data_IF_962222308800
#
_entry.id   IF_962222308800
#
_cell.length_a   1.000
_cell.length_b   1.000
_cell.length_c   1.000
_cell.angle_alpha   90.00
_cell.angle_beta   90.00
_cell.angle_gamma   90.00
#
_symmetry.space_group_name_H-M   'P 1'
#
loop_
_entity.id
_entity.type
_entity.pdbx_description
1 polymer ?
#
# COMPACT_ATOMS: atom_id res chain seq x y z
N UNK A 1 -11.57 16.61 1.38
CA UNK A 1 -10.11 17.10 1.97
C UNK A 1 -10.38 16.70 3.63
N UNK A 2 -10.86 17.23 4.39
CA UNK A 2 -10.69 16.92 5.91
C UNK A 2 -10.34 15.38 6.13
N UNK A 3 -11.05 14.66 5.29
CA UNK A 3 -11.74 12.95 5.82
C UNK A 3 -10.67 12.12 5.72
N UNK A 4 -9.29 12.33 4.72
CA UNK A 4 -7.92 11.46 4.86
C UNK A 4 -7.05 12.12 5.49
N UNK A 5 -7.02 13.22 6.44
CA UNK A 5 -6.21 13.29 7.50
C UNK A 5 -6.77 12.83 8.86
N UNK A 6 -8.20 12.87 8.95
CA UNK A 6 -9.26 12.57 9.67
C UNK A 6 -8.41 10.74 10.08
N UNK A 7 -8.62 10.20 9.09
CA UNK A 7 -8.31 8.80 8.99
C UNK A 7 -7.08 8.48 9.47
N UNK A 8 -5.77 9.17 8.64
CA UNK A 8 -4.67 9.26 8.72
C UNK A 8 -4.43 9.43 10.86
N UNK A 9 -4.39 10.54 10.81
CA UNK A 9 -4.64 10.78 12.55
C UNK A 9 -5.27 9.57 13.10
N UNK A 10 -6.70 9.49 13.01
CA UNK A 10 -7.43 8.41 13.79
C UNK A 10 -6.49 6.61 13.54
N UNK A 11 -5.85 6.49 12.84
CA UNK A 11 -5.19 5.33 12.28
C UNK A 11 -4.11 5.68 13.06
N UNK A 12 -3.00 6.60 13.26
CA UNK A 12 -1.84 7.15 13.79
C UNK A 12 -2.03 6.61 15.34
N UNK A 13 -3.27 7.58 15.81
CA UNK A 13 -3.52 7.20 17.45
C UNK A 13 -4.27 5.88 17.46
N UNK A 14 -4.89 5.21 16.64
CA UNK A 14 -5.69 3.84 17.38
C UNK A 14 -3.75 2.76 17.39
N UNK A 15 -2.92 2.87 16.12
CA UNK A 15 -1.99 2.72 16.61
C UNK A 15 -1.18 2.76 17.59
N UNK A 16 -1.15 4.19 18.25
CA UNK A 16 -0.31 4.45 19.57
C UNK A 16 -1.06 3.88 20.72
N UNK A 17 -2.27 3.92 20.67
CA UNK A 17 -3.23 3.00 21.91
C UNK A 17 -3.38 1.75 22.01
N UNK A 18 -2.83 0.95 20.68
CA UNK A 18 -2.14 -0.23 20.49
C UNK A 18 -1.43 -0.44 21.35
N UNK A 19 -0.30 0.08 20.94
CA UNK A 19 0.57 -0.06 21.77
C UNK A 19 1.17 -0.22 23.18
N UNK A 20 0.30 1.17 24.03
CA UNK A 20 -0.04 1.23 25.25
C UNK A 20 -0.85 0.48 25.83
N UNK A 21 -1.41 -0.32 25.48
CA UNK A 21 -2.90 -1.75 25.52
C UNK A 21 -1.59 -2.70 25.90
N UNK A 22 -0.73 -2.94 24.48
CA UNK A 22 0.32 -4.24 24.92
C UNK A 22 1.00 -4.07 25.67
N UNK A 23 2.04 -2.71 25.87
CA UNK A 23 2.86 -2.34 26.92
C UNK A 23 1.99 -2.23 28.45
N UNK A 24 0.84 -2.20 28.61
CA UNK A 24 -0.01 -2.53 29.48
C UNK A 24 0.27 -4.10 30.01
N UNK A 25 -0.29 -4.47 29.25
CA UNK A 25 -0.62 -6.13 29.47
C UNK A 25 0.97 -6.84 29.39
N UNK A 26 1.94 -6.57 28.90
CA UNK A 26 3.36 -6.93 29.06
C UNK A 26 3.95 -6.59 30.45
N UNK A 27 4.21 -5.48 30.64
CA UNK A 27 4.59 -4.74 31.93
C UNK A 27 4.19 -4.06 32.52
N UNK A 28 2.58 -3.59 33.21
CA UNK A 28 1.78 -3.14 33.53
C UNK A 28 2.38 -1.83 33.14
N UNK A 29 2.27 -0.64 34.23
CA UNK A 29 2.06 0.73 34.01
C UNK A 29 3.45 1.33 33.24
N UNK A 30 4.22 0.93 34.08
CA UNK A 30 5.98 0.85 33.35
C UNK A 30 6.03 0.52 31.83
N UNK A 31 5.50 -0.57 31.67
CA UNK A 31 5.24 -1.26 30.24
C UNK A 31 4.60 -0.30 29.31
N UNK A 32 3.87 0.13 29.37
CA UNK A 32 2.62 1.06 29.16
C UNK A 32 3.40 2.38 28.42
N UNK A 33 4.45 3.13 29.54
CA UNK A 33 4.94 4.32 29.31
C UNK A 33 5.33 3.79 28.37
N UNK A 34 6.64 3.14 28.64
CA UNK A 34 7.64 2.63 27.45
C UNK A 34 7.30 2.56 26.26
N UNK A 35 5.90 1.86 26.33
CA UNK A 35 5.32 1.19 24.45
C UNK A 35 4.72 2.93 23.68
N UNK A 36 4.35 3.35 25.40
CA UNK A 36 3.39 5.00 24.42
C UNK A 36 4.94 5.52 23.59
N UNK A 37 6.11 5.28 24.63
CA UNK A 37 7.37 6.47 23.99
C UNK A 37 7.71 5.71 22.99
N UNK A 38 7.61 4.56 22.65
CA UNK A 38 8.47 3.69 21.64
C UNK A 38 7.50 3.69 20.47
N UNK A 39 6.30 3.22 20.95
CA UNK A 39 4.80 3.63 19.82
C UNK A 39 4.90 4.94 18.90
N UNK A 40 5.46 6.27 19.48
CA UNK A 40 4.58 7.79 19.69
C UNK A 40 6.39 8.01 18.67
N UNK A 41 7.31 7.21 18.93
CA UNK A 41 8.44 7.43 18.47
C UNK A 41 8.63 6.95 16.84
N UNK A 42 8.18 5.67 17.11
CA UNK A 42 8.00 4.78 15.61
C UNK A 42 6.90 5.57 14.77
N UNK A 43 6.02 6.24 15.03
CA UNK A 43 4.80 6.73 14.47
C UNK A 43 5.25 8.23 13.78
N UNK A 44 5.67 8.95 14.37
CA UNK A 44 6.80 10.18 14.19
C UNK A 44 7.97 9.52 12.92
N UNK A 45 8.78 8.96 13.25
CA UNK A 45 9.44 7.81 12.03
C UNK A 45 8.80 7.06 10.99
N UNK A 46 8.25 6.69 11.09
CA UNK A 46 7.14 6.11 9.68
C UNK A 46 6.95 7.38 8.83
N UNK A 47 6.13 8.92 10.09
CA UNK A 47 5.42 9.57 8.75
C UNK A 47 6.41 9.72 7.91
N UNK A 48 7.87 10.03 8.77
CA UNK A 48 9.15 10.45 7.80
C UNK A 48 9.83 9.70 6.71
N UNK A 49 9.54 8.48 6.97
CA UNK A 49 10.77 7.59 6.18
C UNK A 49 10.17 6.17 5.74
N UNK A 50 8.41 6.36 6.23
CA UNK A 50 7.73 4.83 5.27
C UNK A 50 8.07 4.74 3.84
N UNK A 51 7.90 5.45 2.82
CA UNK A 51 8.09 5.80 1.70
C UNK A 51 9.66 5.13 1.03
N UNK A 52 10.25 5.75 2.19
CA UNK A 52 11.72 4.67 1.94
C UNK A 52 12.24 3.83 2.14
N UNK A 53 11.36 3.32 3.01
CA UNK A 53 11.17 2.08 3.41
C UNK A 53 10.75 0.82 2.83
N UNK A 54 9.68 1.62 2.04
CA UNK A 54 8.62 0.31 1.12
C UNK A 54 9.56 0.60 0.25
N UNK A 55 10.16 1.64 -0.50
CA UNK A 55 10.81 1.44 -1.82
C UNK A 55 12.00 0.54 -2.03
N UNK A 56 12.69 0.41 -0.60
CA UNK A 56 13.81 -0.08 -0.61
C UNK A 56 13.73 -1.59 -0.17
N UNK A 57 12.11 -1.99 0.75
CA UNK A 57 11.48 -3.54 0.44
C UNK A 57 11.63 -4.06 -0.83
N UNK A 58 11.43 -3.23 -1.92
CA UNK A 58 11.51 -3.53 -3.34
C UNK A 58 12.77 -3.63 -4.45
N UNK A 59 13.57 -3.06 -3.72
CA UNK A 59 14.94 -2.27 -4.01
C UNK A 59 14.36 -1.89 -5.08
N UNK A 60 13.78 -0.68 -5.27
CA UNK A 60 13.20 -0.26 -6.27
C UNK A 60 14.16 0.68 -6.83
N UNK A 61 14.29 1.23 -8.23
CA UNK A 61 15.67 2.08 -8.28
C UNK A 61 14.82 3.28 -8.99
N UNK A 62 15.18 4.77 -8.70
CA UNK A 62 15.09 5.68 -9.11
C UNK A 62 15.58 6.35 -10.24
N UNK A 63 14.60 6.58 -11.37
CA UNK A 63 15.05 6.62 -12.57
C UNK A 63 14.54 8.15 -13.40
N UNK A 64 15.50 8.72 -14.23
CA UNK A 64 15.24 10.18 -14.77
C UNK A 64 14.79 9.64 -16.33
N UNK A 65 14.59 10.97 -16.56
CA UNK A 65 14.57 11.16 -18.58
C UNK A 65 15.46 10.71 -19.34
N UNK A 66 16.79 10.51 -18.71
CA UNK A 66 17.98 9.65 -19.68
C UNK A 66 17.53 8.12 -19.24
N UNK A 67 17.36 7.19 -17.84
CA UNK A 67 17.45 6.24 -17.64
C UNK A 67 15.74 5.29 -18.85
N UNK A 68 14.57 5.75 -18.26
CA UNK A 68 13.62 5.75 -18.67
C UNK A 68 12.56 6.44 -19.54
N UNK A 69 13.16 7.10 -20.44
CA UNK A 69 12.63 8.27 -21.11
C UNK A 69 11.04 7.87 -21.29
N UNK A 70 10.55 6.98 -21.94
CA UNK A 70 9.30 7.03 -21.97
C UNK A 70 8.61 6.89 -20.91
N UNK A 71 9.11 6.14 -19.85
CA UNK A 71 8.25 5.97 -18.69
C UNK A 71 8.12 7.28 -17.98
N UNK A 72 9.37 7.71 -17.81
CA UNK A 72 9.00 8.88 -17.47
C UNK A 72 8.64 9.96 -17.99
N UNK A 73 8.22 10.38 -19.10
CA UNK A 73 7.47 11.36 -19.76
C UNK A 73 6.13 11.21 -19.82
N UNK A 74 5.59 9.85 -19.66
CA UNK A 74 4.36 9.53 -19.42
C UNK A 74 4.10 9.96 -18.04
N UNK A 75 4.38 9.49 -16.88
CA UNK A 75 4.46 10.21 -16.14
C UNK A 75 4.31 11.45 -15.44
N UNK A 76 5.45 11.90 -16.18
CA UNK A 76 5.41 14.03 -16.30
C UNK A 76 3.77 14.47 -17.03
N UNK A 77 3.04 13.65 -17.95
CA UNK A 77 2.33 14.84 -18.47
C UNK A 77 1.19 14.12 -17.83
N UNK A 78 0.76 12.84 -17.55
CA UNK A 78 0.15 12.86 -16.29
C UNK A 78 -0.20 13.58 -15.10
N UNK A 79 1.00 13.65 -14.50
CA UNK A 79 0.97 14.93 -13.07
C UNK A 79 0.77 15.93 -13.76
N UNK A 80 1.02 16.62 -14.81
CA UNK A 80 0.59 17.85 -15.28
C UNK A 80 -0.71 17.99 -15.37
N UNK A 81 -1.32 16.63 -16.00
CA UNK A 81 -2.87 16.55 -16.51
C UNK A 81 -3.69 16.57 -14.93
N UNK A 82 -3.20 16.27 -13.83
CA UNK A 82 -3.45 16.16 -12.48
C UNK A 82 -3.35 17.51 -11.92
N UNK A 83 -2.64 17.92 -12.09
CA UNK A 83 -1.87 19.26 -11.79
C UNK A 83 -1.19 18.73 -9.96
N UNK A 84 -0.44 18.05 -10.61
CA UNK A 84 0.22 17.31 -9.30
C UNK A 84 2.27 17.84 -9.43
N UNK A 85 2.63 18.37 -8.46
CA UNK A 85 4.25 17.98 -9.06
C UNK A 85 4.75 16.70 -9.41
N UNK A 86 6.09 16.42 -9.90
CA UNK A 86 6.37 15.88 -10.81
C UNK A 86 6.87 14.28 -9.69
N UNK A 87 6.43 13.57 -9.57
CA UNK A 87 6.89 12.42 -8.46
C UNK A 87 8.04 12.06 -8.80
N UNK A 88 8.59 11.31 -7.83
CA UNK A 88 10.17 10.73 -8.03
C UNK A 88 9.67 9.25 -8.92
N UNK A 89 10.36 8.50 -10.13
CA UNK A 89 9.60 7.80 -10.48
C UNK A 89 10.81 6.81 -10.23
N UNK A 90 9.73 5.31 -9.76
CA UNK A 90 10.86 4.61 -9.66
C UNK A 90 10.52 3.11 -10.62
N UNK A 91 11.00 2.02 -11.09
CA UNK A 91 11.36 1.09 -11.51
C UNK A 91 11.78 -0.57 -10.47
N UNK A 92 10.93 -1.10 -10.41
CA UNK A 92 10.89 -3.01 -9.55
C UNK A 92 11.03 -3.75 -10.54
N UNK A 93 12.75 -4.51 -10.57
CA UNK A 93 13.15 -5.29 -10.82
C UNK A 93 12.42 -6.63 -10.62
N UNK A 94 10.93 -6.87 -11.06
CA UNK A 94 9.95 -7.90 -10.87
C UNK A 94 9.48 -8.20 -11.94
N UNK A 95 9.08 -9.55 -12.12
CA UNK A 95 8.35 -10.01 -13.05
C UNK A 95 6.74 -10.26 -12.91
N UNK A 96 6.04 -10.15 -12.24
CA UNK A 96 4.73 -9.73 -11.89
C UNK A 96 4.35 -8.47 -11.67
N UNK A 97 3.89 -8.37 -12.73
CA UNK A 97 2.36 -7.07 -12.92
C UNK A 97 2.55 -5.92 -12.20
N UNK A 98 2.73 -5.05 -10.99
CA UNK A 98 2.14 -4.38 -10.46
C UNK A 98 3.19 -2.54 -10.88
N UNK A 99 2.40 -2.22 -10.14
CA UNK A 99 2.46 -0.71 -9.72
C UNK A 99 1.92 -0.24 -8.76
N UNK A 100 2.52 1.08 -7.94
CA UNK A 100 2.23 1.59 -6.78
C UNK A 100 2.74 3.24 -6.41
N UNK A 101 1.78 3.79 -5.92
CA UNK A 101 2.34 5.36 -5.05
C UNK A 101 2.38 5.29 -3.72
N UNK A 102 3.51 6.09 -3.44
CA UNK A 102 4.28 6.26 -2.09
C UNK A 102 4.59 7.66 -1.73
N UNK A 103 4.80 8.07 -0.09
CA UNK A 103 4.59 9.21 -0.01
C UNK A 103 3.60 9.93 1.03
N UNK A 104 4.20 10.99 1.47
CA UNK A 104 3.60 11.58 2.76
C UNK A 104 2.66 12.72 2.34
N UNK A 105 3.03 13.53 0.86
CA UNK A 105 1.52 14.19 0.45
C UNK A 105 2.41 14.55 -1.05
N UNK A 106 1.51 14.95 -2.22
CA UNK A 106 2.05 15.23 -3.30
C UNK A 106 3.37 16.04 -3.81
N UNK A 107 3.87 16.87 -2.92
CA UNK A 107 5.02 17.29 -2.74
C UNK A 107 6.78 16.40 -2.62
N UNK A 108 6.22 15.55 -1.88
CA UNK A 108 7.00 13.98 -1.44
C UNK A 108 6.50 12.51 -2.08
N UNK A 109 5.78 12.49 -2.89
CA UNK A 109 5.13 11.63 -3.11
C UNK A 109 6.50 10.70 -4.31
N UNK A 110 6.08 9.24 -4.15
CA UNK A 110 7.08 8.40 -5.56
C UNK A 110 6.03 7.74 -6.16
N UNK A 111 6.07 7.33 -7.43
CA UNK A 111 5.20 6.27 -8.14
C UNK A 111 6.27 5.27 -8.32
N UNK A 112 5.76 4.06 -8.37
CA UNK A 112 6.54 2.52 -9.03
C UNK A 112 5.52 1.93 -10.07
N UNK A 113 6.59 1.48 -10.80
CA UNK A 113 6.19 0.03 -11.70
C UNK A 113 7.24 -0.57 -11.58
N UNK A 114 6.95 -2.06 -12.04
CA UNK A 114 8.01 -3.16 -11.97
C UNK A 114 7.90 -3.40 -13.47
N UNK A 115 9.03 -4.20 -13.64
CA UNK A 115 9.71 -4.76 -14.73
C UNK A 115 8.40 -5.20 -15.83
N UNK A 116 8.03 -6.26 -15.01
CA UNK A 116 6.64 -7.08 -15.18
C UNK A 116 5.94 -6.07 -16.64
N UNK A 117 5.12 -5.42 -15.47
CA UNK A 117 4.37 -4.18 -16.05
C UNK A 117 4.58 -3.78 -17.16
N UNK A 118 5.72 -2.80 -17.43
CA UNK A 118 5.98 -2.30 -18.15
C UNK A 118 6.04 -2.72 -19.65
N UNK A 119 6.46 -4.19 -19.63
CA UNK A 119 6.98 -4.58 -20.31
C UNK A 119 5.40 -5.42 -21.40
N UNK A 120 4.77 -6.00 -20.24
CA UNK A 120 3.17 -6.17 -20.42
C UNK A 120 2.57 -5.55 -21.04
N UNK A 121 2.01 -4.46 -20.61
CA UNK A 121 1.07 -3.16 -20.79
C UNK A 121 1.69 -1.99 -22.10
N UNK A 122 0.29 -2.35 -23.02
CA UNK A 122 0.62 -1.03 -23.85
C UNK A 122 0.56 0.10 -23.29
N UNK A 123 1.04 0.81 -24.25
CA UNK A 123 1.25 2.51 -23.70
C UNK A 123 -0.15 3.44 -22.89
N UNK A 124 -1.14 2.79 -23.50
CA UNK A 124 -2.40 3.11 -23.47
C UNK A 124 -2.74 2.56 -22.00
N UNK A 125 -2.56 1.44 -21.62
CA UNK A 125 -2.78 0.56 -20.73
C UNK A 125 -2.05 1.04 -19.32
N UNK A 126 -0.83 1.44 -19.49
CA UNK A 126 0.12 1.70 -18.50
C UNK A 126 -0.47 3.20 -18.26
N UNK A 127 -0.87 4.24 -19.35
CA UNK A 127 -1.11 5.62 -18.54
C UNK A 127 -2.18 5.50 -17.80
N UNK A 128 -3.54 4.04 -18.22
CA UNK A 128 -4.15 4.32 -17.21
C UNK A 128 -4.16 3.81 -15.82
N UNK A 129 -2.62 3.13 -15.72
CA UNK A 129 -2.50 2.75 -14.13
C UNK A 129 -1.60 3.43 -13.67
N UNK A 130 -0.80 4.19 -14.21
CA UNK A 130 -0.19 5.03 -13.84
C UNK A 130 -1.29 6.46 -13.35
N UNK A 131 -2.20 6.85 -13.99
CA UNK A 131 -3.35 7.94 -13.83
C UNK A 131 -3.83 7.66 -12.59
N UNK A 132 -4.14 6.19 -12.07
CA UNK A 132 -4.92 5.52 -10.97
C UNK A 132 -3.90 5.94 -10.08
N UNK A 133 -2.43 5.71 -9.72
CA UNK A 133 -1.70 6.05 -8.98
C UNK A 133 -1.46 7.31 -8.64
N UNK A 134 -1.67 7.74 -9.47
CA UNK A 134 -1.23 9.50 -9.14
C UNK A 134 -2.59 9.98 -8.99
N UNK A 135 -3.73 9.64 -9.02
CA UNK A 135 -5.21 10.08 -8.12
C UNK A 135 -5.47 9.61 -6.65
N UNK A 136 -4.32 8.21 -6.31
CA UNK A 136 -4.02 8.12 -4.79
C UNK A 136 -3.24 9.25 -4.49
N UNK A 137 -2.18 9.89 -5.35
CA UNK A 137 -1.46 10.99 -4.97
C UNK A 137 -2.49 12.69 -4.94
N UNK A 138 -3.15 12.86 -5.29
CA UNK A 138 -4.06 13.63 -5.47
C UNK A 138 -5.03 13.59 -4.53
N UNK A 139 -5.52 12.67 -4.36
CA UNK A 139 -6.35 11.94 -3.06
C UNK A 139 -5.90 12.34 -1.47
N UNK A 140 -4.57 12.51 -1.19
CA UNK A 140 -3.76 12.17 -0.46
C UNK A 140 -4.11 11.45 0.28
N UNK A 141 -4.26 9.92 -0.28
CA UNK A 141 -4.41 8.96 0.64
C UNK A 141 -2.93 7.57 0.55
N UNK A 142 -2.15 8.07 0.24
CA UNK A 142 -0.69 7.29 -0.32
C UNK A 142 -0.45 7.58 0.93
N UNK A 143 -0.48 8.04 2.01
CA UNK A 143 0.53 8.19 3.36
C UNK A 143 -0.20 7.31 4.18
N UNK A 144 -1.60 7.50 4.29
CA UNK A 144 -2.56 6.16 5.28
C UNK A 144 -2.34 4.74 4.59
N UNK A 145 -1.78 4.78 3.20
CA UNK A 145 -1.51 3.32 2.51
C UNK A 145 -0.45 2.72 3.68
N UNK A 146 0.86 3.71 2.94
CA UNK A 146 2.26 3.53 3.57
C UNK A 146 2.49 3.55 5.18
N UNK A 147 1.99 3.85 5.66
CA UNK A 147 1.81 4.11 6.91
C UNK A 147 1.60 2.69 7.79
N UNK A 148 -0.03 2.18 7.16
CA UNK A 148 -0.63 1.04 7.08
C UNK A 148 0.55 -0.07 7.12
N UNK A 149 1.40 -0.32 5.60
CA UNK A 149 1.77 -1.20 5.59
C UNK A 149 3.38 -1.34 6.88
N UNK A 150 3.96 -0.29 6.91
CA UNK A 150 4.84 -0.08 7.72
C UNK A 150 4.66 -0.60 8.86
N UNK A 151 3.46 -0.33 9.64
CA UNK A 151 3.25 -0.10 10.60
C UNK A 151 2.94 -2.01 11.12
N UNK A 152 2.16 -2.48 10.11
CA UNK A 152 1.91 -3.94 9.92
C UNK A 152 3.25 -4.80 9.81
N UNK A 153 4.04 -4.44 9.05
CA UNK A 153 5.19 -4.92 8.64
C UNK A 153 6.31 -4.67 10.19
N UNK A 154 6.11 -3.99 10.97
CA UNK A 154 7.21 -3.89 12.61
C UNK A 154 6.69 -4.67 13.25
N UNK A 155 5.11 -4.78 13.37
CA UNK A 155 4.25 -5.96 14.13
C UNK A 155 4.53 -7.13 13.89
N UNK A 156 4.58 -7.50 12.68
CA UNK A 156 5.18 -8.89 12.49
C UNK A 156 6.70 -8.96 12.39
N UNK A 157 7.38 -8.19 12.44
CA UNK A 157 8.85 -7.97 13.15
C UNK A 157 9.05 -8.20 14.49
N UNK A 158 8.29 -7.05 15.20
CA UNK A 158 8.30 -7.78 16.82
C UNK A 158 8.04 -8.98 17.35
N UNK A 159 6.85 -9.73 16.39
CA UNK A 159 6.23 -11.21 16.73
C UNK A 159 7.06 -12.23 16.66
N UNK A 160 7.71 -12.23 15.44
CA UNK A 160 8.90 -13.03 15.18
C UNK A 160 10.10 -13.15 16.28
N UNK A 161 10.64 -11.19 17.19
CA UNK A 161 11.73 -11.23 17.45
C UNK A 161 10.99 -11.87 19.05
N UNK A 162 9.76 -11.68 19.58
CA UNK A 162 9.62 -12.43 20.86
C UNK A 162 9.87 -13.77 21.08
N UNK A 163 10.15 -14.80 19.79
CA UNK A 163 10.31 -16.04 19.53
C UNK A 163 11.84 -16.18 20.16
N UNK A 164 12.94 -15.45 19.17
CA UNK A 164 14.58 -15.73 19.61
C UNK A 164 14.68 -15.35 21.06
N UNK A 165 14.35 -14.03 21.91
CA UNK A 165 14.69 -14.06 23.28
C UNK A 165 14.35 -14.55 24.19
N UNK A 166 12.57 -15.60 23.86
CA UNK A 166 12.06 -15.50 24.96
C UNK A 166 12.61 -17.21 26.03
N UNK A 167 13.41 -17.04 26.21
CA UNK A 167 14.57 -18.29 26.99
C UNK A 167 14.98 -17.81 28.08
N UNK A 168 14.50 -17.12 28.87
CA UNK A 168 14.71 -17.64 30.63
C UNK A 168 13.50 -16.79 31.46
N UNK A 169 13.04 -17.47 32.31
CA UNK A 169 12.55 -17.48 33.57
C UNK A 169 11.24 -16.37 34.18
N UNK A 170 10.91 -15.40 33.39
CA UNK A 170 10.24 -13.79 34.15
C UNK A 170 9.41 -13.86 32.94
N UNK A 171 8.30 -14.52 32.98
CA UNK A 171 7.91 -14.92 31.83
C UNK A 171 6.26 -13.48 31.84
N UNK A 172 6.23 -12.70 31.07
CA UNK A 172 4.83 -12.09 30.79
C UNK A 172 3.83 -13.48 29.90
N UNK A 173 2.57 -13.66 30.59
CA UNK A 173 1.55 -14.90 30.34
C UNK A 173 1.92 -15.21 28.90
N UNK A 174 1.94 -16.20 28.84
CA UNK A 174 2.47 -16.84 27.22
C UNK A 174 0.95 -17.25 26.68
N UNK A 175 -0.28 -16.88 27.04
CA UNK A 175 -1.44 -16.53 26.28
C UNK A 175 -1.64 -15.38 26.13
N UNK A 176 -0.80 -14.10 26.82
CA UNK A 176 -1.06 -13.25 25.97
C UNK A 176 -0.64 -12.56 25.10
N UNK A 177 1.16 -13.15 25.15
CA UNK A 177 2.04 -13.67 23.93
C UNK A 177 1.11 -14.03 22.65
N UNK A 178 0.76 -15.16 22.57
CA UNK A 178 -0.11 -15.87 21.97
C UNK A 178 -1.66 -14.68 20.57
N UNK A 179 -2.10 -14.34 22.34
CA UNK A 179 -3.30 -13.80 21.81
C UNK A 179 -2.84 -12.47 21.31
N UNK A 180 -1.88 -11.68 21.59
CA UNK A 180 -1.20 -10.55 20.48
C UNK A 180 -1.22 -10.93 19.54
N UNK A 181 -0.21 -12.48 18.89
CA UNK A 181 0.48 -12.65 17.97
C UNK A 181 -0.95 -12.92 16.64
N UNK A 182 -1.86 -13.52 17.79
CA UNK A 182 -3.21 -13.41 16.42
C UNK A 182 -3.76 -12.05 16.40
N UNK A 183 -4.42 -11.30 17.51
CA UNK A 183 -5.04 -10.69 17.63
C UNK A 183 -4.77 -9.26 16.60
N UNK A 184 -3.69 -8.94 16.64
CA UNK A 184 -2.75 -7.70 16.18
C UNK A 184 -2.84 -7.64 15.15
N UNK A 185 -2.38 -8.65 13.95
CA UNK A 185 -2.30 -9.22 12.99
C UNK A 185 -3.92 -9.01 12.05
N UNK A 186 -4.82 -9.34 12.87
CA UNK A 186 -6.22 -9.20 12.42
C UNK A 186 -6.75 -8.06 12.94
N UNK A 187 -6.47 -7.03 13.76
CA UNK A 187 -6.65 -5.65 13.92
C UNK A 187 -6.63 -5.02 13.48
N UNK A 188 -4.70 -5.38 12.40
CA UNK A 188 -4.85 -4.52 11.61
C UNK A 188 -5.11 -4.49 10.41
N UNK A 189 -5.59 -6.03 9.86
CA UNK A 189 -6.31 -6.40 8.70
C UNK A 189 -7.60 -5.58 8.72
N UNK A 190 -8.64 -5.55 9.59
CA UNK A 190 -9.76 -5.20 9.59
C UNK A 190 -10.02 -3.45 9.44
N UNK A 191 -8.65 -2.90 10.25
CA UNK A 191 -8.63 -1.34 9.97
C UNK A 191 -8.41 -1.28 8.74
N UNK A 192 -7.39 -1.94 7.59
CA UNK A 192 -6.53 -1.85 6.69
C UNK A 192 -8.17 -2.12 5.37
N UNK A 193 -8.99 -2.90 5.84
CA UNK A 193 -10.31 -3.30 4.91
C UNK A 193 -11.01 -2.32 4.89
N UNK A 194 -11.53 -1.85 6.01
CA UNK A 194 -12.28 -0.72 6.28
C UNK A 194 -12.19 0.89 5.29
N UNK A 195 -10.69 0.96 5.23
CA UNK A 195 -9.85 1.85 4.17
C UNK A 195 -10.32 1.71 2.86
N UNK A 196 -10.47 1.00 1.98
CA UNK A 196 -10.05 0.72 0.99
C UNK A 196 -11.14 0.76 0.06
N UNK A 197 -12.29 0.19 -0.33
CA UNK A 197 -13.39 -0.05 -1.29
C UNK A 197 -13.37 1.29 -2.10
N UNK A 198 -13.81 2.08 -0.97
CA UNK A 198 -14.44 3.70 -1.59
C UNK A 198 -13.09 4.25 -2.38
N UNK A 199 -12.11 4.17 -2.01
CA UNK A 199 -10.89 4.55 -2.25
C UNK A 199 -10.59 4.79 -3.54
N UNK A 200 -10.40 2.62 -3.92
CA UNK A 200 -9.94 2.19 -5.11
C UNK A 200 -11.13 2.68 -6.50
N UNK A 201 -12.21 2.54 -6.27
CA UNK A 201 -12.90 3.34 -7.12
C UNK A 201 -13.37 4.59 -7.34
N UNK A 202 -12.67 5.21 -6.24
CA UNK A 202 -12.28 6.76 -6.76
C UNK A 202 -11.41 6.98 -7.49
N UNK A 203 -10.18 6.47 -6.97
CA UNK A 203 -9.28 6.03 -7.89
C UNK A 203 -9.23 5.73 -9.28
N UNK A 204 -10.19 4.62 -9.58
CA UNK A 204 -10.74 4.27 -10.80
C UNK A 204 -11.22 5.53 -11.93
N UNK A 205 -12.05 6.10 -11.01
CA UNK A 205 -12.73 7.34 -11.65
C UNK A 205 -11.73 8.71 -11.98
N UNK A 206 -11.10 8.55 -11.06
CA UNK A 206 -9.46 9.79 -11.31
C UNK A 206 -9.24 9.42 -12.08
N UNK A 207 -8.60 8.11 -12.23
CA UNK A 207 -7.22 7.29 -13.50
C UNK A 207 -8.01 7.66 -14.68
N UNK A 208 -9.28 7.37 -14.86
CA UNK A 208 -10.25 7.44 -15.99
C UNK A 208 -10.21 8.93 -16.31
N UNK A 209 -10.66 10.24 -15.59
CA UNK A 209 -10.39 11.15 -16.43
C UNK A 209 -8.81 11.72 -15.90
N UNK A 210 -8.09 11.47 -15.61
CA UNK A 210 -6.46 11.83 -15.80
C UNK A 210 -6.28 11.52 -17.10
N UNK A 211 -6.65 9.90 -17.62
CA UNK A 211 -6.02 9.54 -18.45
C UNK A 211 -6.63 10.08 -19.83
N UNK A 212 -8.07 10.22 -19.49
CA UNK A 212 -9.03 10.01 -20.69
C UNK A 212 -9.12 8.63 -21.19
N UNK A 213 -9.08 7.50 -20.43
CA UNK A 213 -9.14 6.27 -21.45
C UNK A 213 -9.47 5.19 -20.25
N UNK A 214 -10.59 5.12 -19.75
CA UNK A 214 -11.49 4.32 -18.89
C UNK A 214 -11.27 2.82 -19.35
N UNK A 215 -11.17 2.80 -20.67
CA UNK A 215 -10.89 1.45 -21.09
C UNK A 215 -9.78 1.10 -21.45
N UNK A 216 -8.96 1.42 -21.05
CA UNK A 216 -7.72 0.96 -21.06
C UNK A 216 -7.04 0.77 -19.93
N UNK A 217 -7.83 1.62 -18.78
CA UNK A 217 -7.39 1.03 -17.28
C UNK A 217 -8.34 0.05 -17.47
N UNK A 218 -9.26 -0.05 -17.91
CA UNK A 218 -10.36 -1.55 -17.64
C UNK A 218 -9.06 -2.73 -18.05
N UNK A 219 -8.85 -3.02 -19.48
CA UNK A 219 -8.21 -3.45 -20.18
C UNK A 219 -7.31 -3.82 -18.98
N UNK A 220 -6.19 -2.61 -18.69
CA UNK A 220 -5.01 -3.31 -17.54
C UNK A 220 -5.10 -3.69 -16.35
N UNK A 221 -6.09 -3.74 -15.93
CA UNK A 221 -6.90 -4.54 -14.77
C UNK A 221 -6.85 -5.93 -15.29
N UNK A 222 -7.95 -6.02 -16.40
CA UNK A 222 -7.73 -7.48 -16.37
C UNK A 222 -6.64 -8.37 -16.79
N UNK A 223 -5.73 -8.07 -17.45
CA UNK A 223 -4.10 -8.19 -18.07
C UNK A 223 -3.71 -8.66 -17.06
N UNK A 224 -3.36 -7.58 -15.77
CA UNK A 224 -2.68 -7.86 -14.43
C UNK A 224 -3.07 -8.76 -13.56
N UNK A 225 -4.56 -8.79 -13.36
CA UNK A 225 -5.59 -9.86 -12.74
C UNK A 225 -4.63 -11.33 -13.20
N UNK A 226 -5.26 -11.31 -14.58
CA UNK A 226 -4.51 -12.41 -15.07
C UNK A 226 -3.95 -13.45 -14.94
N UNK A 227 -2.50 -12.09 -15.16
CA UNK A 227 -0.88 -13.14 -15.00
C UNK A 227 -0.11 -12.63 -13.58
N UNK A 228 -1.38 -12.17 -12.40
CA UNK A 228 -0.91 -12.29 -11.32
C UNK A 228 -1.54 -13.54 -10.74
N UNK A 229 -2.52 -14.44 -11.08
CA UNK A 229 -3.24 -15.57 -10.68
C UNK A 229 -2.04 -16.76 -10.90
N UNK A 230 -0.61 -16.35 -12.22
CA UNK A 230 -0.17 -17.21 -12.56
C UNK A 230 1.79 -17.19 -11.68
N UNK A 231 1.35 -15.85 -11.44
CA UNK A 231 3.39 -15.58 -11.23
C UNK A 231 3.68 -14.91 -9.37
N UNK A 232 4.04 -15.71 -9.01
CA UNK A 232 3.95 -15.27 -7.26
C UNK A 232 5.23 -13.88 -7.63
N UNK A 233 5.20 -12.93 -6.75
CA UNK A 233 6.10 -12.22 -6.10
C UNK A 233 6.27 -12.15 -5.14
N UNK A 234 7.71 -12.83 -4.64
CA UNK A 234 8.80 -13.11 -3.71
C UNK A 234 8.77 -12.04 -2.71
N UNK A 235 9.02 -10.63 -3.16
CA UNK A 235 9.57 -9.71 -2.23
C UNK A 235 7.51 -9.63 -1.54
N UNK A 236 6.81 -9.60 -2.18
CA UNK A 236 5.43 -9.58 -1.62
C UNK A 236 4.61 -10.19 -0.67
N UNK A 237 5.23 -11.95 -0.87
CA UNK A 237 5.41 -12.78 -0.13
C UNK A 237 6.02 -12.53 1.07
N UNK A 238 7.18 -12.09 1.35
CA UNK A 238 8.05 -12.02 2.18
C UNK A 238 7.47 -10.61 2.79
N UNK A 239 6.46 -9.72 2.76
CA UNK A 239 5.78 -8.30 3.01
C UNK A 239 4.52 -8.45 2.63
N UNK A 240 3.72 -8.91 3.01
CA UNK A 240 2.40 -9.58 2.81
C UNK A 240 1.71 -7.79 3.27
N UNK A 241 2.14 -6.88 4.28
CA UNK A 241 1.53 -5.89 4.76
C UNK A 241 1.74 -4.72 3.20
N UNK A 242 2.25 -4.96 2.67
CA UNK A 242 2.78 -3.75 1.46
C UNK A 242 1.78 -4.19 -0.03
N UNK A 243 1.03 -5.44 0.27
CA UNK A 243 0.18 -6.17 -1.09
C UNK A 243 -1.27 -5.06 -1.03
N UNK A 244 -1.94 -3.85 -0.31
CA UNK A 244 -2.76 -3.12 -0.34
C UNK A 244 -2.16 -1.75 -1.29
N UNK A 245 -0.97 -1.56 -1.29
CA UNK A 245 -0.31 -0.51 -1.49
C UNK A 245 -0.48 -0.47 -3.14
N UNK A 246 -0.45 -2.12 -3.42
CA UNK A 246 -0.17 -2.71 -4.99
C UNK A 246 -1.56 -2.56 -6.06
N UNK A 247 -2.11 -1.82 -7.22
CA UNK A 247 -2.99 -1.87 -7.92
C UNK A 247 -3.86 -3.01 -7.84
N UNK A 248 -2.98 -4.46 -7.90
CA UNK A 248 -3.82 -5.76 -7.70
C UNK A 248 -3.04 -6.30 -6.53
N UNK A 249 -3.79 -7.31 -5.97
CA UNK A 249 -3.13 -8.21 -4.41
C UNK A 249 -2.15 -8.83 -5.34
N UNK A 250 -0.99 -9.12 -4.96
CA UNK A 250 0.28 -9.55 -5.63
C UNK A 250 0.12 -11.01 -4.84
N UNK A 251 -0.54 -11.35 -3.71
CA UNK A 251 -0.45 -12.93 -2.93
C UNK A 251 -0.54 -13.54 -3.73
N UNK A 252 -0.38 -14.95 -3.71
CA UNK A 252 -0.52 -15.91 -4.29
C UNK A 252 -1.29 -17.10 -3.53
N UNK A 253 -2.35 -17.03 -2.84
CA UNK A 253 -3.02 -18.04 -1.94
C UNK A 253 -4.76 -17.76 -2.33
N UNK A 254 -4.95 -18.78 -2.47
CA UNK A 254 -6.66 -19.48 -2.57
C UNK A 254 -7.32 -19.36 -1.79
N UNK A 255 -9.11 -19.86 -2.00
CA UNK A 255 -10.59 -19.21 -1.39
C UNK A 255 -10.04 -18.55 -0.06
N UNK A 256 -9.36 -18.62 0.93
CA UNK A 256 -9.37 -18.03 2.52
C UNK A 256 -9.14 -17.04 2.06
N UNK A 257 -8.36 -16.55 0.59
CA UNK A 257 -7.88 -14.56 0.54
C UNK A 257 -9.50 -13.72 0.12
N UNK A 258 -10.28 -14.82 0.09
CA UNK A 258 -11.36 -13.57 -0.37
C UNK A 258 -12.15 -12.67 0.86
N UNK A 259 -11.85 -13.21 2.16
CA UNK A 259 -11.96 -12.32 3.93
C UNK A 259 -11.00 -11.73 3.89
N UNK A 260 -9.71 -11.57 3.03
CA UNK A 260 -8.33 -10.51 3.67
C UNK A 260 -8.36 -9.58 2.34
N UNK A 261 -9.27 -9.81 1.24
CA UNK A 261 -9.25 -8.71 0.09
C UNK A 261 -9.17 -7.40 -0.21
N UNK A 262 -7.85 -6.77 -0.02
CA UNK A 262 -8.01 -5.32 0.68
C UNK A 262 -8.39 -4.36 -0.92
N UNK A 263 -8.23 -4.87 -1.68
CA UNK A 263 -8.86 -4.55 -3.19
C UNK A 263 -10.31 -5.20 -3.44
N UNK A 264 -11.17 -4.25 -4.02
CA UNK A 264 -12.77 -4.49 -4.78
C UNK A 264 -12.12 -5.68 -5.48
N UNK A 265 -13.45 -6.53 -6.49
CA UNK A 265 -13.32 -7.39 -7.02
C UNK A 265 -12.79 -6.52 -8.62
N UNK A 266 -11.76 -7.45 -9.35
CA UNK A 266 -11.29 -6.33 -10.33
C UNK A 266 -12.47 -6.55 -11.46
N UNK A 267 -13.54 -7.37 -11.42
CA UNK A 267 -14.57 -7.78 -12.43
C UNK A 267 -15.55 -6.07 -12.20
N UNK A 268 -15.54 -5.93 -10.67
CA UNK A 268 -16.59 -5.01 -10.39
C UNK A 268 -15.96 -3.61 -10.94
N UNK A 269 -14.40 -3.66 -10.72
CA UNK A 269 -13.44 -2.01 -10.98
C UNK A 269 -13.83 -1.95 -12.40
N UNK A 270 -13.58 -2.98 -12.99
CA UNK A 270 -13.83 -2.96 -14.63
C UNK A 270 -15.29 -2.80 -15.58
N UNK A 271 -16.04 -3.30 -14.82
CA UNK A 271 -18.24 -2.74 -14.78
C UNK A 271 -17.94 -1.31 -14.59
N UNK A 272 -17.27 -1.04 -13.79
CA UNK A 272 -18.01 1.01 -13.68
C UNK A 272 -16.63 1.36 -14.58
N UNK A 273 -15.71 1.13 -14.75
CA UNK A 273 -14.86 1.35 -15.76
C UNK A 273 -15.62 2.27 -17.18
N UNK A 274 -15.73 0.54 -17.62
CA UNK A 274 -16.48 0.59 -18.89
C UNK A 274 -17.64 1.33 -18.99
N UNK A 275 -18.74 1.48 -18.04
CA UNK A 275 -20.42 2.16 -17.97
C UNK A 275 -19.26 3.58 -17.81
N UNK A 276 -18.61 4.08 -17.30
CA UNK A 276 -17.77 5.37 -17.41
C UNK A 276 -17.25 6.15 -19.15
N UNK A 277 -17.05 5.03 -19.43
CA UNK A 277 -16.60 4.48 -20.57
C UNK A 277 -17.88 5.32 -22.10
N UNK A 278 -19.09 4.28 -21.07
CA UNK A 278 -20.25 4.81 -21.93
C UNK A 278 -20.85 6.03 -22.01
N UNK A 279 -20.69 6.46 -20.56
CA UNK A 279 -21.58 7.88 -20.70
C UNK A 279 -20.36 8.97 -21.36
N UNK A 280 -18.90 8.58 -21.14
CA UNK A 280 -18.32 9.70 -21.47
C UNK A 280 -17.42 10.57 -20.02
N UNK A 281 -16.24 10.05 -20.50
CA UNK A 281 -15.15 10.86 -18.90
C UNK A 281 -15.34 12.63 -19.57
#
# INVERSE_FOLDING_TARGET
MLNNWLKTTLLMAAIVALFGAVGMLLGGATGMVIALLLGGAMNLWAYWNSDKMVLRMYNAQEVGPADAPEFYNLVAELARRAQLPMPRVYVIDEAQPNAFATGRNPEHAAVAATTGILQMLSARELRGVMAHELTHVKNRDILTSTLSATVAGAIASLAQFGFLFGGDRERPNMIVQLVVMILAPLAATLIQMAISRAREFGADHGGAEISGDPEALASALRKIEAHARGTPLDTADRHPETAQMMIINPLSGGDLSGLFRTHPATEERVARLLELARRGV
#
